data_IF_759692635466
#
_entry.id   IF_759692635466
#
_cell.length_a   1.000
_cell.length_b   1.000
_cell.length_c   1.000
_cell.angle_alpha   90.00
_cell.angle_beta   90.00
_cell.angle_gamma   90.00
#
_symmetry.space_group_name_H-M   'P 1'
#
loop_
_entity.id
_entity.type
_entity.pdbx_description
1 polymer ?
#
# COMPACT_ATOMS: atom_id res chain seq x y z
N UNK A 1 -4.83 9.51 -33.82
CA UNK A 1 -6.42 9.65 -33.61
C UNK A 1 -7.07 9.57 -32.71
N UNK A 2 -7.79 9.77 -31.61
CA UNK A 2 -8.22 9.03 -30.43
C UNK A 2 -9.63 9.43 -31.21
N UNK A 3 -10.56 8.05 -31.36
CA UNK A 3 -12.06 8.32 -31.66
C UNK A 3 -12.86 8.71 -30.26
N UNK A 4 -13.99 9.55 -30.40
CA UNK A 4 -14.96 9.79 -29.03
C UNK A 4 -15.10 8.71 -28.53
N UNK A 5 -15.62 8.11 -27.70
CA UNK A 5 -16.22 7.39 -26.49
C UNK A 5 -17.48 7.12 -26.51
N UNK A 6 -17.54 5.79 -26.71
CA UNK A 6 -19.50 5.62 -26.76
C UNK A 6 -20.01 5.47 -25.58
N UNK A 7 -20.94 5.16 -24.68
CA UNK A 7 -21.70 4.76 -24.08
C UNK A 7 -21.30 3.68 -23.19
N UNK A 8 -20.88 2.49 -23.67
CA UNK A 8 -20.21 1.38 -23.86
C UNK A 8 -18.79 1.49 -23.14
N UNK A 9 -18.26 2.17 -23.91
CA UNK A 9 -16.69 2.62 -23.88
C UNK A 9 -16.53 3.09 -22.35
N UNK A 10 -17.50 4.45 -22.09
CA UNK A 10 -17.13 4.95 -20.49
C UNK A 10 -17.37 3.41 -19.33
N UNK A 11 -18.43 2.85 -19.68
CA UNK A 11 -18.64 1.88 -18.90
C UNK A 11 -17.53 1.19 -18.77
N UNK A 12 -16.98 0.64 -20.28
CA UNK A 12 -15.47 -0.39 -19.91
C UNK A 12 -14.53 0.03 -18.85
N UNK A 13 -14.11 1.76 -19.30
CA UNK A 13 -13.30 2.23 -18.70
C UNK A 13 -13.68 3.05 -17.07
N UNK A 14 -15.01 3.19 -16.62
CA UNK A 14 -14.94 2.76 -15.54
C UNK A 14 -14.92 1.83 -14.61
N UNK A 15 -15.10 0.56 -14.96
CA UNK A 15 -15.34 -0.75 -14.45
C UNK A 15 -13.62 -1.00 -14.66
N UNK A 16 -12.94 -0.49 -15.28
CA UNK A 16 -10.94 -0.75 -15.01
C UNK A 16 -10.65 -0.04 -14.11
N UNK A 17 -11.08 1.06 -13.79
CA UNK A 17 -10.39 2.44 -12.97
C UNK A 17 -10.88 1.41 -11.64
N UNK A 18 -12.59 0.90 -11.53
CA UNK A 18 -12.55 0.49 -10.14
C UNK A 18 -11.96 -1.18 -9.79
N UNK A 19 -11.55 -1.62 -10.04
CA UNK A 19 -10.88 -2.69 -10.71
C UNK A 19 -9.82 -2.65 -10.37
N UNK A 20 -9.33 -1.28 -10.55
CA UNK A 20 -7.69 -1.10 -10.26
C UNK A 20 -7.59 -0.14 -9.06
N UNK A 21 -8.50 0.48 -8.80
CA UNK A 21 -8.35 1.28 -7.29
C UNK A 21 -9.15 -0.16 -6.32
N UNK A 22 -10.26 -1.35 -6.45
CA UNK A 22 -10.11 -2.32 -5.65
C UNK A 22 -8.96 -3.50 -5.53
N UNK A 23 -8.25 -3.37 -6.86
CA UNK A 23 -6.42 -4.38 -6.21
C UNK A 23 -5.71 -3.51 -5.45
N UNK A 24 -5.80 -2.07 -5.54
CA UNK A 24 -5.28 -1.54 -4.21
C UNK A 24 -5.70 -1.46 -2.94
N UNK A 25 -6.86 -1.17 -2.92
CA UNK A 25 -7.69 -1.63 -1.73
C UNK A 25 -7.50 -2.89 -0.77
N UNK A 26 -7.69 -3.89 -1.92
CA UNK A 26 -7.13 -5.71 -1.23
C UNK A 26 -5.86 -5.16 -0.75
N UNK A 27 -4.32 -4.66 -1.23
CA UNK A 27 -3.02 -4.49 -1.31
C UNK A 27 -2.92 -3.99 0.04
N UNK A 28 -3.64 -3.08 0.59
CA UNK A 28 -3.82 -2.16 1.54
C UNK A 28 -4.34 -2.84 2.77
N UNK A 29 -5.56 -4.00 2.22
CA UNK A 29 -6.01 -4.58 3.76
C UNK A 29 -5.09 -5.66 4.08
N UNK A 30 -4.13 -5.99 3.04
CA UNK A 30 -3.59 -7.64 3.28
C UNK A 30 -2.25 -6.96 4.51
N UNK A 31 -1.73 -5.48 4.46
CA UNK A 31 -0.78 -4.80 5.02
C UNK A 31 -1.36 -4.81 6.48
N UNK A 32 -0.69 -5.51 7.39
CA UNK A 32 -0.88 -5.53 9.03
C UNK A 32 -0.66 -4.01 9.91
N UNK A 33 0.15 -3.18 9.27
CA UNK A 33 0.51 -1.65 9.48
C UNK A 33 -0.46 -0.80 9.53
N UNK A 34 -1.79 -0.90 7.86
CA UNK A 34 -2.90 -0.04 7.85
C UNK A 34 -3.69 -0.71 8.46
N UNK A 35 -3.92 -1.68 9.14
CA UNK A 35 -5.25 -2.40 10.67
C UNK A 35 -4.63 -1.52 11.69
N UNK A 36 -3.33 -1.60 12.06
CA UNK A 36 -3.33 -1.09 13.25
C UNK A 36 -3.30 0.23 13.28
N UNK A 37 -3.16 1.41 12.31
CA UNK A 37 -2.98 2.46 12.06
C UNK A 37 -4.53 2.97 12.16
N UNK A 38 -5.51 1.85 11.76
CA UNK A 38 -7.28 2.47 11.01
C UNK A 38 -7.34 2.49 12.62
N UNK A 39 -7.24 1.27 13.41
CA UNK A 39 -7.66 1.11 14.99
C UNK A 39 -7.19 2.37 16.34
N UNK A 40 -5.81 2.78 15.73
CA UNK A 40 -5.30 3.25 16.73
C UNK A 40 -5.73 5.09 16.22
N UNK A 41 -6.12 5.50 14.38
CA UNK A 41 -6.92 6.53 14.65
C UNK A 41 -8.34 6.44 15.22
N UNK A 42 -9.16 5.53 15.44
CA UNK A 42 -10.29 5.27 15.61
C UNK A 42 -10.67 5.27 17.08
N UNK A 43 -9.03 4.71 17.57
CA UNK A 43 -8.66 5.09 19.64
C UNK A 43 -8.90 6.23 19.80
N UNK A 44 -8.01 7.26 18.83
CA UNK A 44 -8.06 8.84 18.98
C UNK A 44 -9.75 9.44 18.88
N UNK A 45 -10.39 9.11 18.29
CA UNK A 45 -11.73 9.71 17.72
C UNK A 45 -12.45 9.34 19.32
N UNK A 46 -12.40 7.85 19.87
CA UNK A 46 -13.07 7.37 20.94
C UNK A 46 -12.69 8.64 22.48
N UNK A 47 -11.13 8.89 22.30
CA UNK A 47 -11.09 9.40 22.99
C UNK A 47 -10.74 11.34 22.60
N UNK A 48 -11.62 11.31 21.98
CA UNK A 48 -12.26 12.64 21.48
C UNK A 48 -11.10 13.76 20.93
N UNK A 49 -10.08 13.24 20.46
CA UNK A 49 -8.76 14.14 20.17
C UNK A 49 -8.87 14.04 18.39
N UNK A 50 -10.04 12.87 17.61
CA UNK A 50 -10.25 13.33 15.83
C UNK A 50 -11.57 13.52 15.77
N UNK A 51 -12.15 13.62 14.72
CA UNK A 51 -13.38 13.53 14.62
C UNK A 51 -13.59 12.03 13.82
N UNK A 52 -14.59 11.37 13.86
CA UNK A 52 -14.89 10.21 12.95
C UNK A 52 -15.52 10.36 11.44
N UNK A 53 -15.48 11.67 10.80
CA UNK A 53 -15.50 12.06 9.49
C UNK A 53 -14.46 12.04 8.90
N UNK A 54 -13.34 12.55 10.02
CA UNK A 54 -11.54 12.76 8.83
C UNK A 54 -11.33 10.88 9.33
N UNK A 55 -11.46 10.30 9.72
CA UNK A 55 -11.22 8.82 9.26
C UNK A 55 -12.00 8.08 8.03
N UNK A 56 -13.13 7.85 7.92
CA UNK A 56 -13.73 7.42 7.59
C UNK A 56 -15.44 8.33 7.09
N UNK A 57 -15.64 7.73 5.68
CA UNK A 57 -17.17 9.03 5.16
C UNK A 57 -18.40 7.36 5.36
N UNK A 58 -17.95 6.32 5.72
CA UNK A 58 -19.17 5.36 5.73
C UNK A 58 -18.50 3.71 5.47
N UNK A 59 -19.82 3.00 5.64
CA UNK A 59 -19.72 1.75 5.52
C UNK A 59 -20.48 0.89 4.09
N UNK A 60 -19.49 -0.05 3.47
CA UNK A 60 -20.03 -0.66 2.40
C UNK A 60 -20.85 -1.78 3.11
N UNK A 61 -22.26 -1.61 2.91
CA UNK A 61 -23.00 -3.16 3.36
C UNK A 61 -22.94 -4.27 2.09
N UNK A 62 -22.08 -5.39 2.53
CA UNK A 62 -22.31 -6.50 1.62
C UNK A 62 -23.44 -7.13 1.35
N UNK A 63 -24.80 -6.75 1.79
CA UNK A 63 -26.23 -7.03 1.21
C UNK A 63 -26.54 -6.01 0.44
N UNK A 64 -26.39 -4.65 0.06
CA UNK A 64 -27.17 -4.05 -0.46
C UNK A 64 -26.45 -3.80 -1.60
N UNK A 65 -27.70 -4.09 -2.99
CA UNK A 65 -27.53 -4.46 -4.17
C UNK A 65 -27.00 -3.24 -4.88
N UNK A 66 -26.51 -2.42 -4.01
CA UNK A 66 -26.13 -0.69 -4.97
C UNK A 66 -24.24 -0.87 -5.00
N UNK A 67 -24.22 -0.54 -6.23
CA UNK A 67 -22.60 -0.73 -6.73
C UNK A 67 -21.55 -0.26 -6.16
N UNK A 68 -20.97 -1.46 -6.15
CA UNK A 68 -19.34 -1.05 -5.59
C UNK A 68 -18.77 0.31 -5.93
N UNK A 69 -18.91 0.92 -6.18
CA UNK A 69 -18.37 2.11 -7.02
C UNK A 69 -16.85 2.45 -5.70
N UNK A 70 -15.68 2.28 -6.03
CA UNK A 70 -14.95 2.49 -4.96
C UNK A 70 -14.57 3.90 -4.48
N UNK A 71 -14.96 3.98 -3.58
CA UNK A 71 -15.09 5.58 -2.95
C UNK A 71 -13.42 6.38 -2.74
N UNK A 72 -12.61 5.52 -2.91
CA UNK A 72 -11.47 5.75 -3.11
C UNK A 72 -11.00 6.47 -4.60
N UNK A 73 -11.54 7.61 -5.31
CA UNK A 73 -10.82 8.39 -6.32
C UNK A 73 -9.48 9.29 -5.77
N UNK A 74 -8.18 8.78 -5.83
CA UNK A 74 -6.96 9.23 -5.28
C UNK A 74 -7.15 10.66 -6.18
N UNK A 75 -7.92 11.53 -5.60
CA UNK A 75 -7.59 13.23 -6.65
C UNK A 75 -6.55 13.16 -6.73
N UNK A 76 -5.53 13.03 -5.96
CA UNK A 76 -4.15 13.77 -5.96
C UNK A 76 -2.88 12.79 -7.04
N UNK A 77 -3.65 12.99 -8.24
CA UNK A 77 -2.15 13.04 -9.23
C UNK A 77 -2.71 13.32 -10.87
N UNK A 78 -3.06 15.29 -10.57
CA UNK A 78 -3.39 16.17 -11.32
C UNK A 78 -2.29 17.49 -10.78
N UNK A 79 -1.47 17.24 -11.66
CA UNK A 79 -0.72 18.90 -11.34
C UNK A 79 0.32 18.83 -10.62
N UNK A 80 1.89 18.28 -10.94
CA UNK A 80 2.98 18.84 -9.93
C UNK A 80 3.96 19.91 -11.63
N UNK A 81 3.73 20.90 -10.88
CA UNK A 81 4.98 21.77 -11.45
C UNK A 81 5.59 22.20 -12.87
N UNK A 82 4.50 23.68 -13.43
CA UNK A 82 5.07 25.01 -13.84
C UNK A 82 4.47 25.72 -14.12
N UNK A 83 5.02 26.82 -14.00
CA UNK A 83 5.11 28.55 -14.35
C UNK A 83 3.46 28.89 -13.78
N UNK A 84 3.34 29.64 -12.72
CA UNK A 84 2.94 31.21 -12.63
C UNK A 84 2.98 31.63 -11.28
N UNK A 85 3.96 32.31 -10.96
CA UNK A 85 3.86 34.24 -10.66
C UNK A 85 3.07 34.61 -9.73
N UNK A 86 3.68 34.91 -9.07
CA UNK A 86 2.69 36.02 -7.68
C UNK A 86 1.86 36.70 -7.70
N UNK A 87 0.67 37.20 -7.61
CA UNK A 87 0.11 37.52 -7.53
C UNK A 87 -1.02 37.53 -6.38
N UNK A 88 -1.16 38.24 -5.25
CA UNK A 88 -2.18 38.34 -3.63
C UNK A 88 -3.29 38.74 -4.53
N UNK A 89 -4.64 38.29 -3.98
CA UNK A 89 -5.66 38.84 -3.99
C UNK A 89 -6.20 37.75 -2.81
N UNK A 90 -6.43 38.55 -1.62
CA UNK A 90 -7.70 37.74 -0.41
C UNK A 90 -9.17 37.98 -1.12
N UNK A 91 -10.09 36.98 -0.95
CA UNK A 91 -11.35 36.71 -0.67
C UNK A 91 -11.52 35.75 0.11
N UNK A 92 -11.71 35.88 1.04
CA UNK A 92 -12.78 34.46 1.75
C UNK A 92 -14.15 35.16 1.74
N UNK A 93 -14.70 33.81 0.70
CA UNK A 93 -15.48 34.07 0.95
C UNK A 93 -15.91 32.33 1.60
N UNK A 94 -16.34 32.25 2.87
CA UNK A 94 -16.85 30.89 3.54
C UNK A 94 -17.93 30.62 2.86
N UNK A 95 -18.10 29.87 2.19
CA UNK A 95 -19.99 29.14 0.93
C UNK A 95 -19.46 28.08 2.24
N UNK A 96 -20.03 28.05 3.51
CA UNK A 96 -20.70 26.87 4.25
C UNK A 96 -21.96 26.23 3.67
N UNK A 97 -21.49 25.43 2.75
CA UNK A 97 -22.48 24.34 2.19
C UNK A 97 -22.42 22.90 2.94
N UNK A 98 -22.60 23.37 4.28
CA UNK A 98 -23.33 22.13 5.19
C UNK A 98 -23.80 21.32 4.62
N UNK A 99 -24.21 20.75 4.19
CA UNK A 99 -24.79 19.69 3.15
C UNK A 99 -24.17 18.24 4.13
N UNK A 100 -24.34 18.47 5.16
CA UNK A 100 -24.22 17.80 6.40
C UNK A 100 -25.20 16.04 6.73
N UNK A 101 -25.59 15.37 5.10
CA UNK A 101 -26.25 14.61 5.44
C UNK A 101 -25.60 13.10 5.70
N UNK A 102 -24.44 13.24 5.83
CA UNK A 102 -23.40 12.00 6.21
C UNK A 102 -22.92 11.77 7.74
N UNK A 103 -24.06 11.84 8.44
CA UNK A 103 -23.83 11.71 9.76
C UNK A 103 -23.52 10.18 10.17
N UNK A 104 -22.17 9.51 9.89
CA UNK A 104 -21.94 8.58 10.10
C UNK A 104 -22.34 7.73 11.59
N UNK A 105 -23.67 7.07 12.05
CA UNK A 105 -24.49 6.62 13.30
C UNK A 105 -23.13 6.05 13.73
N UNK A 106 -22.63 6.77 15.02
CA UNK A 106 -21.31 6.47 16.00
C UNK A 106 -21.60 5.23 16.63
N UNK A 107 -23.12 4.60 16.67
CA UNK A 107 -23.17 3.30 17.51
C UNK A 107 -22.70 1.94 16.71
N UNK A 108 -23.45 1.65 14.98
CA UNK A 108 -22.88 1.61 14.16
C UNK A 108 -21.07 1.32 13.65
N UNK A 109 -20.55 2.32 14.09
CA UNK A 109 -19.07 2.57 13.77
C UNK A 109 -18.90 1.70 14.94
N UNK A 110 -18.77 2.20 15.85
CA UNK A 110 -18.12 1.41 16.84
C UNK A 110 -18.43 0.00 16.94
N UNK A 111 -19.54 -0.41 16.61
CA UNK A 111 -19.84 -2.23 16.06
C UNK A 111 -18.82 -2.62 15.28
N UNK A 112 -18.53 -1.93 14.04
CA UNK A 112 -17.85 -1.96 13.31
C UNK A 112 -16.28 -2.13 13.16
N UNK A 113 -15.98 -1.20 14.24
CA UNK A 113 -14.03 -1.14 14.77
C UNK A 113 -13.89 -2.38 15.54
N UNK A 114 -15.43 -2.09 16.70
CA UNK A 114 -14.83 -3.82 17.58
C UNK A 114 -15.05 -5.19 16.74
N UNK A 115 -15.62 -5.46 15.35
CA UNK A 115 -15.41 -6.86 14.24
C UNK A 115 -14.20 -6.69 13.77
N UNK A 116 -13.53 -5.39 12.91
CA UNK A 116 -12.71 -5.36 12.86
C UNK A 116 -11.29 -5.46 13.74
N UNK A 117 -11.23 -5.03 14.75
CA UNK A 117 -10.17 -5.44 16.39
C UNK A 117 -10.35 -6.85 16.95
N UNK A 118 -11.19 -7.65 16.86
CA UNK A 118 -11.49 -8.76 17.19
C UNK A 118 -10.92 -9.73 16.46
N UNK A 119 -11.45 -9.28 14.84
CA UNK A 119 -11.10 -9.94 13.61
C UNK A 119 -9.24 -9.85 13.17
N UNK A 120 -8.68 -8.87 13.47
CA UNK A 120 -7.42 -8.25 13.64
C UNK A 120 -7.09 -9.55 14.85
N UNK A 121 -7.27 -9.45 15.87
CA UNK A 121 -6.71 -10.32 17.24
C UNK A 121 -6.85 -11.77 16.36
N UNK A 122 -7.90 -12.00 16.12
CA UNK A 122 -7.89 -13.70 15.99
C UNK A 122 -6.83 -13.84 14.69
N UNK A 123 -6.66 -12.97 13.35
CA UNK A 123 -5.59 -13.60 12.59
C UNK A 123 -4.33 -13.50 13.25
N UNK A 124 -4.22 -12.25 14.19
CA UNK A 124 -3.10 -11.99 14.71
C UNK A 124 -2.62 -13.63 15.69
N UNK A 125 -3.29 -14.03 16.30
CA UNK A 125 -2.87 -15.33 16.82
C UNK A 125 -2.72 -16.30 16.17
N UNK A 126 -3.80 -16.24 14.77
CA UNK A 126 -3.58 -17.53 14.29
C UNK A 126 -2.11 -17.51 13.30
N UNK A 127 -1.38 -16.42 13.06
CA UNK A 127 -0.19 -16.07 12.93
C UNK A 127 0.82 -16.43 13.52
N UNK A 128 0.38 -16.40 14.57
CA UNK A 128 1.74 -16.64 16.12
C UNK A 128 1.60 -18.05 16.28
N UNK A 129 0.25 -18.46 15.91
CA UNK A 129 0.16 -20.10 16.12
C UNK A 129 1.23 -20.81 15.38
N UNK A 130 0.40 -20.76 14.13
CA UNK A 130 0.59 -21.53 12.79
C UNK A 130 1.70 -21.14 11.40
N UNK A 131 2.07 -19.76 11.51
CA UNK A 131 2.68 -18.90 10.58
C UNK A 131 1.93 -18.29 9.74
N UNK A 132 2.29 -17.38 9.23
CA UNK A 132 1.70 -16.76 8.07
C UNK A 132 0.98 -16.89 6.81
N UNK A 133 1.61 -18.00 6.15
CA UNK A 133 1.87 -19.04 5.09
C UNK A 133 0.77 -20.06 5.22
N UNK A 134 0.37 -20.54 6.66
CA UNK A 134 -0.49 -21.05 6.91
C UNK A 134 -2.11 -21.31 6.50
N UNK A 135 -2.43 -22.21 5.79
CA UNK A 135 -3.82 -22.21 5.54
C UNK A 135 -5.38 -21.35 6.12
N UNK A 136 -5.14 -21.60 7.09
CA UNK A 136 -6.01 -21.33 8.43
C UNK A 136 -5.54 -19.69 8.85
N UNK A 137 -4.17 -19.23 8.84
CA UNK A 137 -3.56 -18.32 9.26
C UNK A 137 -4.32 -17.14 7.85
N UNK A 138 -4.03 -17.66 6.93
CA UNK A 138 -4.59 -17.59 5.02
C UNK A 138 -5.90 -16.86 5.18
N UNK A 139 -6.91 -18.07 5.63
CA UNK A 139 -8.44 -17.94 6.04
C UNK A 139 -8.60 -16.79 7.11
N UNK A 140 -7.90 -16.56 7.69
CA UNK A 140 -8.57 -15.38 8.38
C UNK A 140 -7.46 -14.27 8.56
N UNK A 141 -6.65 -14.16 7.41
CA UNK A 141 -5.59 -12.99 6.50
C UNK A 141 -6.90 -12.35 5.55
N UNK A 142 -8.07 -13.24 4.64
CA UNK A 142 -8.96 -13.20 3.89
C UNK A 142 -10.10 -12.40 4.98
N UNK A 143 -10.58 -12.99 6.08
CA UNK A 143 -11.41 -12.11 6.78
C UNK A 143 -11.61 -10.99 7.04
N UNK A 144 -10.39 -10.73 7.50
CA UNK A 144 -9.62 -9.61 8.09
C UNK A 144 -9.79 -8.88 6.46
N UNK A 145 -9.28 -9.12 5.92
CA UNK A 145 -9.24 -7.89 4.51
C UNK A 145 -11.07 -7.89 3.95
N UNK A 146 -11.56 -8.78 3.97
CA UNK A 146 -13.20 -8.40 4.06
C UNK A 146 -13.64 -7.67 4.89
N UNK A 147 -13.29 -7.70 6.09
CA UNK A 147 -13.91 -6.84 7.13
C UNK A 147 -13.14 -5.24 6.63
N UNK A 148 -11.53 -5.10 6.34
CA UNK A 148 -11.42 -4.28 5.94
C UNK A 148 -12.28 -3.62 5.02
N UNK A 149 -12.18 -3.87 3.99
CA UNK A 149 -13.23 -3.65 2.79
C UNK A 149 -14.28 -3.04 3.16
N UNK A 150 -14.81 -3.42 4.30
CA UNK A 150 -16.39 -2.40 4.61
C UNK A 150 -16.14 -1.04 5.17
N UNK A 151 -14.75 -0.95 5.42
CA UNK A 151 -14.61 0.73 5.74
C UNK A 151 -14.32 1.61 4.48
N UNK A 152 -15.50 2.88 4.45
CA UNK A 152 -14.98 3.81 3.15
C UNK A 152 -13.86 4.78 3.68
N UNK A 153 -12.28 4.36 3.87
CA UNK A 153 -11.72 5.46 4.57
C UNK A 153 -11.71 7.02 3.14
N UNK A 154 -11.87 8.04 3.99
CA UNK A 154 -11.31 9.55 3.72
C UNK A 154 -10.51 9.18 2.77
N UNK A 155 -10.38 9.86 1.37
CA UNK A 155 -8.87 9.50 0.42
C UNK A 155 -7.79 10.39 1.16
N UNK A 156 -8.27 10.88 1.78
CA UNK A 156 -6.75 11.52 2.61
C UNK A 156 -5.85 10.47 3.76
N UNK A 157 -6.89 9.53 4.25
CA UNK A 157 -6.06 8.43 5.09
C UNK A 157 -5.74 7.73 3.94
N UNK A 158 -6.76 6.84 3.14
CA UNK A 158 -6.00 5.86 2.17
C UNK A 158 -4.70 6.63 1.71
N UNK A 159 -4.33 7.91 0.95
CA UNK A 159 -3.68 8.30 0.57
C UNK A 159 -2.36 7.60 1.03
N UNK A 160 -2.52 8.08 2.38
CA UNK A 160 -1.07 8.13 3.46
C UNK A 160 -0.96 6.85 3.77
N UNK A 161 -1.84 5.64 3.70
CA UNK A 161 -1.31 4.30 3.89
C UNK A 161 -0.99 4.00 2.62
N UNK A 162 -1.34 3.85 1.37
CA UNK A 162 -0.12 3.99 -0.09
C UNK A 162 0.79 4.22 0.40
N UNK A 163 0.88 5.52 0.82
CA UNK A 163 2.67 6.19 0.92
C UNK A 163 2.91 5.75 1.74
N UNK A 164 2.80 5.18 3.01
CA UNK A 164 3.40 4.31 4.21
C UNK A 164 4.27 3.23 3.55
N UNK A 165 3.56 2.24 2.79
CA UNK A 165 3.84 1.40 2.23
C UNK A 165 4.52 1.11 1.53
N UNK A 166 5.07 2.30 0.50
CA UNK A 166 5.63 2.66 -0.71
C UNK A 166 7.21 3.48 -0.10
N UNK A 167 7.10 4.12 1.44
CA UNK A 167 8.05 3.94 1.99
C UNK A 167 8.61 3.17 2.18
N UNK A 168 7.84 2.19 2.95
CA UNK A 168 8.36 0.76 3.48
C UNK A 168 9.27 0.33 2.41
N UNK A 169 8.43 -0.12 1.54
CA UNK A 169 9.12 -0.67 0.29
C UNK A 169 10.49 0.10 -0.44
N UNK A 170 10.71 1.31 -0.27
CA UNK A 170 11.90 2.24 -0.81
C UNK A 170 13.06 1.55 0.56
N UNK A 171 12.90 1.52 1.98
CA UNK A 171 13.17 1.40 2.59
C UNK A 171 14.19 -0.01 2.44
N UNK A 172 13.51 -1.06 1.82
CA UNK A 172 13.93 -2.63 1.38
C UNK A 172 14.87 -2.47 0.20
N UNK A 173 14.37 -0.94 -0.99
CA UNK A 173 15.21 -1.40 -2.00
C UNK A 173 16.24 -0.61 -1.62
N UNK A 174 16.31 0.33 -0.94
CA UNK A 174 17.86 1.30 -0.42
C UNK A 174 18.76 -0.32 0.57
N UNK A 175 18.14 -1.25 1.12
CA UNK A 175 19.02 -1.64 1.65
C UNK A 175 19.24 -3.18 0.45
N UNK A 176 18.81 -3.75 -0.11
CA UNK A 176 19.29 -4.61 -0.75
C UNK A 176 20.17 -3.75 -2.17
N UNK A 177 19.87 -2.83 -2.40
CA UNK A 177 20.67 -2.38 -3.33
C UNK A 177 22.19 -1.98 -2.82
N UNK A 178 22.07 -1.89 -1.52
CA UNK A 178 23.46 -1.45 -0.64
C UNK A 178 24.04 -2.83 -0.71
N UNK A 179 23.51 -3.91 -0.44
CA UNK A 179 24.49 -5.11 -0.69
C UNK A 179 24.80 -5.68 -1.48
N UNK A 180 23.61 -5.45 -2.77
CA UNK A 180 24.07 -5.66 -3.95
C UNK A 180 25.79 -4.88 -4.63
N UNK A 181 25.67 -3.87 -4.24
CA UNK A 181 26.60 -2.75 -4.33
C UNK A 181 27.95 -3.04 -3.56
N UNK A 182 27.56 -3.88 -2.45
CA UNK A 182 29.61 -3.78 -1.58
C UNK A 182 29.46 -5.46 -2.41
N UNK A 183 28.65 -6.72 -2.68
CA UNK A 183 29.06 -7.60 -3.17
C UNK A 183 29.67 -7.45 -4.80
N UNK A 184 28.69 -6.85 -5.34
CA UNK A 184 28.74 -6.91 -6.71
C UNK A 184 29.94 -5.92 -7.09
N UNK A 185 29.81 -4.34 -7.00
CA UNK A 185 30.42 -3.25 -7.59
C UNK A 185 31.64 -3.55 -6.43
N UNK A 186 31.70 -3.75 -5.46
CA UNK A 186 32.68 -3.23 -4.68
C UNK A 186 33.87 -4.61 -4.67
N UNK A 187 33.17 -5.99 -4.10
CA UNK A 187 34.04 -7.09 -3.61
C UNK A 187 34.29 -7.81 -5.86
N UNK A 188 33.49 -7.50 -6.53
CA UNK A 188 33.58 -7.77 -7.91
C UNK A 188 32.84 -9.48 -7.77
N UNK A 189 31.84 -9.80 -6.67
CA UNK A 189 31.15 -10.87 -7.01
C UNK A 189 30.57 -10.99 -8.12
N UNK A 190 30.50 -11.81 -9.41
CA UNK A 190 29.36 -11.83 -10.47
C UNK A 190 28.14 -12.16 -10.13
N UNK A 191 27.63 -10.89 -10.82
CA UNK A 191 25.92 -10.40 -10.12
C UNK A 191 24.95 -12.21 -10.26
N UNK A 192 25.14 -13.14 -11.17
CA UNK A 192 24.91 -14.51 -11.43
C UNK A 192 24.60 -15.21 -9.74
N UNK A 193 26.43 -15.46 -9.31
CA UNK A 193 26.02 -15.59 -8.31
C UNK A 193 25.78 -15.47 -7.14
N UNK A 194 25.55 -13.81 -7.07
CA UNK A 194 24.86 -13.03 -6.08
C UNK A 194 23.35 -12.87 -6.06
N UNK A 195 22.58 -12.95 -7.16
CA UNK A 195 21.23 -13.65 -7.09
C UNK A 195 20.76 -15.02 -6.56
N UNK A 196 21.56 -15.71 -7.07
CA UNK A 196 21.27 -17.23 -7.03
C UNK A 196 21.59 -17.48 -5.66
N UNK A 197 22.56 -16.79 -4.44
CA UNK A 197 22.89 -16.97 -3.22
C UNK A 197 21.54 -15.98 -2.24
N UNK A 198 21.28 -15.29 -2.65
CA UNK A 198 20.47 -13.77 -1.77
C UNK A 198 18.58 -14.10 -2.26
N UNK A 199 18.80 -14.33 -3.09
CA UNK A 199 17.14 -14.72 -3.89
C UNK A 199 16.47 -15.85 -2.84
N UNK A 200 15.33 -15.75 -1.98
CA UNK A 200 14.68 -16.20 -0.93
C UNK A 200 15.36 -16.37 0.38
N UNK A 201 16.71 -16.21 0.70
CA UNK A 201 17.58 -15.49 1.74
C UNK A 201 17.71 -14.08 2.14
N UNK A 202 16.86 -13.54 1.82
CA UNK A 202 17.06 -12.12 1.81
C UNK A 202 17.48 -11.41 3.25
N UNK A 203 16.60 -12.05 3.85
CA UNK A 203 17.06 -11.77 5.37
C UNK A 203 18.04 -12.44 6.56
N UNK A 204 18.38 -14.02 5.94
CA UNK A 204 19.27 -14.56 6.47
C UNK A 204 20.86 -14.43 6.52
N UNK A 205 21.60 -14.58 7.51
CA UNK A 205 23.14 -14.65 6.91
C UNK A 205 23.55 -15.57 5.93
N UNK A 206 23.21 -17.16 6.28
CA UNK A 206 23.31 -18.17 5.60
C UNK A 206 23.85 -17.78 4.61
N UNK A 207 23.48 -17.08 3.15
CA UNK A 207 23.83 -17.09 2.14
C UNK A 207 25.27 -16.57 1.98
N UNK A 208 25.37 -15.14 3.24
CA UNK A 208 26.42 -14.86 3.00
C UNK A 208 27.90 -15.41 3.33
N UNK A 209 27.47 -16.71 4.52
CA UNK A 209 28.79 -17.36 5.14
C UNK A 209 28.69 -18.65 4.51
N UNK A 210 27.84 -19.19 3.71
CA UNK A 210 27.84 -20.09 1.89
C UNK A 210 28.42 -19.30 1.01
N UNK A 211 28.68 -18.28 0.62
CA UNK A 211 29.40 -17.21 -0.28
C UNK A 211 30.33 -16.99 0.07
N UNK A 212 31.33 -16.90 1.00
CA UNK A 212 32.39 -17.07 2.06
C UNK A 212 32.91 -18.40 1.75
N UNK A 213 32.26 -19.34 1.73
CA UNK A 213 33.03 -21.03 1.80
C UNK A 213 33.23 -21.42 0.09
N UNK A 214 33.05 -20.75 -0.52
CA UNK A 214 32.99 -20.78 -2.03
C UNK A 214 34.32 -21.08 -2.49
N UNK A 215 35.38 -19.97 -1.67
CA UNK A 215 36.82 -20.11 -1.81
C UNK A 215 37.12 -19.28 -3.26
N UNK A 216 36.15 -18.47 -3.61
CA UNK A 216 36.49 -17.53 -4.81
C UNK A 216 37.50 -16.41 -4.83
N UNK A 217 37.53 -16.20 -5.58
CA UNK A 217 38.57 -14.73 -5.49
C UNK A 217 38.07 -13.80 -4.64
N UNK A 218 36.86 -13.27 -4.95
CA UNK A 218 36.07 -12.35 -4.50
C UNK A 218 36.17 -12.37 -2.88
N UNK A 219 35.93 -13.95 -2.21
CA UNK A 219 35.67 -14.20 -1.03
C UNK A 219 36.65 -13.39 -0.41
N UNK A 220 37.86 -12.91 0.16
CA UNK A 220 38.83 -11.98 0.81
C UNK A 220 37.94 -11.10 0.72
N UNK A 221 37.65 -10.10 -0.50
CA UNK A 221 37.05 -8.64 -0.05
C UNK A 221 35.67 -9.01 0.79
N UNK A 222 34.83 -9.47 0.20
CA UNK A 222 33.71 -9.87 1.02
C UNK A 222 33.93 -9.69 2.74
N UNK A 223 35.01 -10.93 3.17
CA UNK A 223 35.19 -10.44 4.50
C UNK A 223 35.15 -9.07 5.06
N UNK A 224 35.64 -8.08 3.92
CA UNK A 224 36.34 -7.15 4.43
C UNK A 224 34.88 -5.86 4.29
N UNK A 225 33.49 -6.41 3.93
CA UNK A 225 32.52 -5.17 4.32
C UNK A 225 31.54 -6.16 4.86
N UNK A 226 31.42 -7.27 5.65
CA UNK A 226 30.81 -8.61 6.54
C UNK A 226 30.37 -7.36 7.41
N UNK A 227 30.76 -6.65 7.90
CA UNK A 227 29.90 -5.98 8.81
C UNK A 227 28.68 -4.83 8.63
N UNK A 228 28.80 -4.49 7.23
CA UNK A 228 28.08 -3.54 6.03
C UNK A 228 27.01 -4.42 5.83
N UNK A 229 27.26 -5.78 5.44
CA UNK A 229 26.44 -6.80 4.68
C UNK A 229 25.36 -7.16 6.12
N UNK A 230 26.04 -7.34 7.18
CA UNK A 230 25.02 -7.85 8.17
C UNK A 230 24.39 -6.36 8.89
N UNK A 231 24.68 -5.15 8.44
CA UNK A 231 23.95 -4.14 9.34
C UNK A 231 22.94 -3.87 8.09
N UNK A 232 23.26 -4.24 7.44
CA UNK A 232 21.79 -4.09 6.21
C UNK A 232 20.93 -5.27 5.70
N UNK A 233 21.51 -6.54 6.35
CA UNK A 233 20.88 -7.74 6.48
C UNK A 233 19.61 -7.22 7.87
N UNK A 234 20.48 -6.56 9.08
CA UNK A 234 19.41 -6.38 10.34
C UNK A 234 18.52 -4.91 9.66
N UNK A 235 18.64 -4.56 9.15
CA UNK A 235 17.37 -3.38 8.76
C UNK A 235 16.32 -4.14 8.11
N UNK A 236 17.02 -5.05 7.06
CA UNK A 236 15.92 -5.83 6.77
C UNK A 236 14.80 -6.46 7.54
N UNK A 237 15.70 -7.34 8.51
CA UNK A 237 14.93 -7.95 9.59
C UNK A 237 14.08 -7.32 10.68
N UNK A 238 14.33 -6.14 10.85
CA UNK A 238 14.06 -5.05 11.45
C UNK A 238 12.53 -4.66 10.82
N UNK A 239 12.56 -4.13 9.12
CA UNK A 239 11.12 -4.12 8.56
C UNK A 239 10.53 -5.49 8.28
N UNK A 240 10.64 -6.72 8.94
CA UNK A 240 9.91 -7.73 8.97
C UNK A 240 9.02 -7.68 10.03
N UNK A 241 10.12 -6.84 11.33
CA UNK A 241 9.45 -7.05 12.90
C UNK A 241 8.62 -5.94 12.29
N UNK A 242 8.60 -4.62 11.92
CA UNK A 242 7.72 -3.80 12.12
C UNK A 242 6.61 -3.84 11.31
N UNK A 243 6.66 -4.46 10.10
CA UNK A 243 5.32 -4.58 9.11
C UNK A 243 4.69 -6.22 9.35
N UNK A 244 5.24 -7.34 10.37
CA UNK A 244 4.94 -8.75 10.40
C UNK A 244 5.27 -9.28 8.90
N UNK A 245 5.42 -9.05 8.54
CA UNK A 245 5.57 -9.02 6.92
C UNK A 245 7.02 -9.97 6.33
N UNK A 246 7.23 -11.12 5.42
CA UNK A 246 8.78 -11.48 5.23
C UNK A 246 8.61 -10.33 4.08
N UNK A 247 9.77 -10.17 3.64
CA UNK A 247 10.43 -9.15 2.53
C UNK A 247 10.05 -9.21 1.40
N UNK A 248 9.58 -10.53 0.83
CA UNK A 248 9.44 -11.38 -0.07
C UNK A 248 7.90 -11.14 -0.11
N UNK A 249 7.23 -10.85 0.72
CA UNK A 249 5.13 -10.41 0.86
C UNK A 249 5.28 -9.14 0.94
N UNK A 250 6.06 -7.91 1.57
CA UNK A 250 6.62 -6.78 1.44
C UNK A 250 6.36 -6.87 -0.16
N UNK A 251 7.28 -6.89 -0.78
CA UNK A 251 7.69 -6.77 -2.51
C UNK A 251 6.17 -7.46 -2.89
N UNK A 252 5.49 -8.48 -2.86
CA UNK A 252 4.78 -8.83 -3.44
C UNK A 252 3.29 -7.66 -3.42
N UNK A 253 3.20 -7.60 -2.15
CA UNK A 253 1.79 -6.80 -1.90
C UNK A 253 2.25 -5.02 -2.60
N UNK A 254 2.99 -4.73 -2.62
CA UNK A 254 3.73 -3.41 -3.35
C UNK A 254 3.73 -3.50 -4.60
N UNK A 255 3.55 -4.75 -4.64
CA UNK A 255 3.80 -4.89 -6.69
C UNK A 255 1.96 -5.25 -7.12
N UNK A 256 1.32 -5.77 -6.02
CA UNK A 256 -0.08 -5.84 -6.98
C UNK A 256 -1.10 -4.25 -6.52
N UNK A 257 -0.73 -4.08 -5.51
CA UNK A 257 -0.51 -2.18 -5.00
C UNK A 257 -0.36 -1.29 -6.51
N UNK A 258 0.93 -1.69 -7.12
CA UNK A 258 1.46 -0.44 -8.06
C UNK A 258 0.99 -1.20 -9.50
N UNK A 259 0.44 -2.06 -9.53
CA UNK A 259 -0.15 -2.57 -10.71
C UNK A 259 -1.55 -2.18 -10.79
N UNK A 260 -2.60 -2.18 -9.20
CA UNK A 260 -3.73 -1.33 -9.12
C UNK A 260 -4.20 -0.16 -9.40
N UNK A 261 -2.72 0.69 -9.18
CA UNK A 261 -2.88 2.17 -9.45
C UNK A 261 -2.12 2.17 -10.48
N UNK A 262 -1.55 1.60 -11.43
CA UNK A 262 -1.35 2.11 -12.61
C UNK A 262 -2.75 1.49 -13.79
N UNK A 263 -3.35 0.66 -13.36
CA UNK A 263 -4.52 0.09 -14.26
C UNK A 263 -5.54 1.58 -13.78
N UNK A 264 -5.80 1.47 -12.46
CA UNK A 264 -6.71 2.82 -12.61
C UNK A 264 -6.27 4.26 -13.03
N UNK A 265 -4.68 4.90 -12.84
CA UNK A 265 -4.41 5.95 -13.51
C UNK A 265 -4.68 5.98 -15.07
N UNK A 266 -4.07 4.79 -15.81
CA UNK A 266 -4.61 4.65 -17.24
C UNK A 266 -5.62 4.44 -17.79
N UNK A 267 -6.58 4.07 -17.05
CA UNK A 267 -7.87 4.08 -17.28
C UNK A 267 -8.71 5.59 -16.98
N UNK A 268 -8.18 6.55 -15.90
CA UNK A 268 -8.35 8.01 -15.62
C UNK A 268 -8.06 8.75 -16.87
N UNK A 269 -6.58 8.38 -17.36
CA UNK A 269 -6.26 9.32 -18.40
C UNK A 269 -6.96 9.05 -19.78
N UNK A 270 -7.62 7.85 -19.99
CA UNK A 270 -8.39 7.57 -21.40
C UNK A 270 -9.64 8.07 -21.14
N UNK A 271 -9.86 8.22 -20.04
CA UNK A 271 -11.50 9.02 -19.74
C UNK A 271 -11.22 10.51 -20.21
N UNK A 272 -10.14 11.12 -19.81
CA UNK A 272 -10.00 12.65 -19.72
C UNK A 272 -9.49 13.17 -20.92
N UNK A 273 -8.52 12.15 -22.16
CA UNK A 273 -8.09 12.25 -23.21
C UNK A 273 -9.85 12.30 -24.12
N UNK A 274 -11.00 11.86 -23.60
CA UNK A 274 -11.94 11.09 -24.43
C UNK A 274 -12.48 12.47 -24.02
N UNK A 275 -13.03 13.08 -22.71
CA UNK A 275 -14.07 13.88 -22.44
C UNK A 275 -13.46 15.57 -22.81
N UNK A 276 -11.88 16.34 -23.19
CA UNK A 276 -11.41 17.30 -23.13
C UNK A 276 -11.76 16.91 -24.83
N UNK A 277 -11.68 16.29 -25.53
CA UNK A 277 -12.25 16.70 -27.10
C UNK A 277 -13.72 17.02 -27.40
N UNK A 278 -14.66 16.88 -26.63
CA UNK A 278 -15.51 16.90 -26.31
C UNK A 278 -16.05 18.32 -25.92
N UNK A 279 -15.20 19.26 -25.39
CA UNK A 279 -15.27 20.73 -24.33
C UNK A 279 -14.64 21.15 -25.41
N UNK A 280 -13.90 20.68 -26.42
CA UNK A 280 -13.04 21.68 -27.35
C UNK A 280 -14.12 21.54 -29.06
N UNK A 281 -15.39 20.67 -28.69
CA UNK A 281 -16.14 20.42 -30.23
C UNK A 281 -17.26 21.12 -30.02
#
# INVERSE_FOLDING_TARGET
TVELLTREGEIDIAKRIEDGINQVQCSVAEYPEAITYLLDQYDRVEAGESRLSDLITGFVDPNAEEDLAPNTTPENAELADDGMDDDDDENEEDEDDSDDDNSIDPELARQKFTELRDQYEATRVSIKAHGRSHPTAIDEINKLSEVFKQFRLVPKQFDLLVNNMRTMMDRVRTQERQIMKLCVELCKMPKKNFVTLFTGNETNSKWFDAALSMGKPWCEKLREVEDDVHRSLQKLQQIEEETGLTIEQVKDINRRMSIGEAKARRAKKEMVEANLRLVIS
#
